data_IF_451910978337
#
_entry.id   IF_451910978337
#
_cell.length_a   1.000
_cell.length_b   1.000
_cell.length_c   1.000
_cell.angle_alpha   90.00
_cell.angle_beta   90.00
_cell.angle_gamma   90.00
#
_symmetry.space_group_name_H-M   'P 1'
#
loop_
_entity.id
_entity.type
_entity.pdbx_description
1 polymer ?
#
# COMPACT_ATOMS: atom_id res chain seq x y z
N UNK A 1 2.17 -12.60 -0.70
CA UNK A 1 1.92 -11.78 -0.84
C UNK A 1 1.00 -11.21 0.29
N UNK A 2 0.54 -10.21 0.68
CA UNK A 2 -0.57 -9.74 1.53
C UNK A 2 -1.65 -8.98 0.53
N UNK A 3 -3.02 -9.21 0.69
CA UNK A 3 -3.88 -9.01 0.52
C UNK A 3 -3.97 -7.07 0.02
N UNK A 4 -4.49 -6.49 -0.92
CA UNK A 4 -4.46 -5.22 -1.69
C UNK A 4 -5.92 -4.62 -1.90
N UNK A 5 -6.88 -5.45 -1.60
CA UNK A 5 -8.20 -5.12 -1.35
C UNK A 5 -8.81 -3.94 -0.79
N UNK A 6 -9.61 -3.37 -0.79
CA UNK A 6 -10.33 -2.32 0.85
C UNK A 6 -10.54 -3.13 1.40
N UNK A 7 -10.87 -4.63 1.44
CA UNK A 7 -10.81 -5.38 3.00
C UNK A 7 -9.59 -6.24 3.39
N UNK A 8 -8.43 -5.76 2.50
CA UNK A 8 -7.49 -6.10 3.44
C UNK A 8 -6.46 -5.39 4.32
N UNK A 9 -6.18 -5.98 5.07
CA UNK A 9 -5.63 -5.50 6.51
C UNK A 9 -4.25 -4.23 5.91
N UNK A 10 -3.67 -4.22 4.84
CA UNK A 10 -2.48 -3.56 4.69
C UNK A 10 -3.19 -2.09 3.90
N UNK A 11 -4.11 -2.43 2.99
CA UNK A 11 -4.85 -1.22 2.69
C UNK A 11 -5.25 -0.39 3.90
N UNK A 12 -6.45 -1.09 4.95
CA UNK A 12 -6.76 -0.72 6.42
C UNK A 12 -5.78 -0.13 7.09
N UNK A 13 -4.79 -0.26 7.25
CA UNK A 13 -3.53 -0.09 8.29
C UNK A 13 -3.07 1.25 7.88
N UNK A 14 -2.93 1.47 6.61
CA UNK A 14 -2.22 2.43 5.39
C UNK A 14 -3.62 3.72 5.38
N UNK A 15 -4.53 3.50 5.71
CA UNK A 15 -5.66 4.40 5.74
C UNK A 15 -5.83 5.09 7.17
N UNK A 16 -5.70 4.37 8.26
CA UNK A 16 -5.93 4.55 9.15
C UNK A 16 -4.04 5.38 9.55
N UNK A 17 -3.15 5.43 8.88
CA UNK A 17 -2.22 5.75 9.06
C UNK A 17 -1.92 7.33 8.09
N UNK A 18 -3.07 8.10 7.74
CA UNK A 18 -3.68 8.54 6.94
C UNK A 18 -3.13 8.80 5.61
N UNK A 19 -2.50 7.53 4.60
CA UNK A 19 -2.10 7.48 3.66
C UNK A 19 -3.32 6.70 2.48
N UNK A 20 -3.47 7.82 1.35
CA UNK A 20 -4.71 7.01 0.85
C UNK A 20 -3.77 5.48 0.30
N UNK A 21 -4.82 4.71 -0.77
CA UNK A 21 -4.46 3.75 -1.25
C UNK A 21 -3.53 4.09 -2.67
N UNK A 22 -3.63 5.46 -3.26
CA UNK A 22 -2.46 5.32 -4.27
C UNK A 22 -1.07 6.28 -3.86
N UNK A 23 -1.14 6.93 -3.02
CA UNK A 23 0.14 6.86 -1.51
C UNK A 23 1.22 5.45 -1.49
N UNK A 24 0.25 5.01 -0.86
CA UNK A 24 0.21 3.33 -0.50
C UNK A 24 0.95 2.69 -1.64
N UNK A 25 0.28 2.44 -2.76
CA UNK A 25 1.64 1.99 -3.93
C UNK A 25 2.55 2.33 -4.43
N UNK A 26 2.26 3.90 -4.55
CA UNK A 26 3.97 4.70 -4.88
C UNK A 26 5.07 4.47 -4.08
N UNK A 27 4.41 4.44 -2.52
CA UNK A 27 5.36 3.88 -1.66
C UNK A 27 6.36 2.72 -2.15
N UNK A 28 5.43 1.83 -2.13
CA UNK A 28 5.55 0.05 -2.35
C UNK A 28 6.44 0.28 -3.77
N UNK A 29 5.99 0.93 -4.75
CA UNK A 29 7.06 1.15 -5.94
C UNK A 29 8.55 1.59 -5.77
N UNK A 30 8.39 2.48 -5.16
CA UNK A 30 9.70 3.26 -5.06
C UNK A 30 10.25 2.47 -4.03
N UNK A 31 10.19 1.18 -3.28
CA UNK A 31 10.88 0.51 -2.53
C UNK A 31 11.61 -0.42 -3.65
N UNK A 32 10.66 -0.79 -4.64
CA UNK A 32 10.93 -1.64 -5.68
C UNK A 32 12.13 -1.70 -6.93
N UNK A 33 13.41 -2.21 -6.79
CA UNK A 33 14.40 -2.47 -7.94
C UNK A 33 14.08 -2.82 -8.99
N UNK A 34 14.05 -2.40 -9.54
CA UNK A 34 13.92 -2.24 -11.09
C UNK A 34 14.98 -3.00 -12.08
N UNK A 35 15.24 -4.22 -11.66
CA UNK A 35 16.51 -4.84 -12.85
C UNK A 35 16.02 -4.69 -14.44
#
# INVERSE_FOLDING_TARGET
>A
VPGMTGHSLVPMAALESGLTFEQLVLEILRGCDVA
#
